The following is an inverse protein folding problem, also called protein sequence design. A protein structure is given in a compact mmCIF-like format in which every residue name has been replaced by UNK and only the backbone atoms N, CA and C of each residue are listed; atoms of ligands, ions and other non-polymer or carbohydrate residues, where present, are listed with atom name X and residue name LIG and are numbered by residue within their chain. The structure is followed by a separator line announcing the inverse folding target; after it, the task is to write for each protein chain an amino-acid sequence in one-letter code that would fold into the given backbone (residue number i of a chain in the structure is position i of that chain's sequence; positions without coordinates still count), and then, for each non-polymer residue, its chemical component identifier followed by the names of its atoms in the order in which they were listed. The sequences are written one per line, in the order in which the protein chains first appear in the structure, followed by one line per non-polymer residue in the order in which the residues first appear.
data_IF_032055539501
#
_entry.id   IF_032055539501
#
_cell.length_a   1.000
_cell.length_b   1.000
_cell.length_c   1.000
_cell.angle_alpha   90.00
_cell.angle_beta   90.00
_cell.angle_gamma   90.00
#
_symmetry.space_group_name_H-M   'P 1'
#
loop_
_entity.id
_entity.type
_entity.pdbx_description
1 polymer ?
#
# COMPACT_ATOMS: atom_id res chain seq x y z
N UNK A 1 -26.17 8.25 6.07
CA UNK A 1 -25.51 8.18 4.82
C UNK A 1 -24.31 8.66 4.95
N UNK A 2 -23.73 7.96 6.31
CA UNK A 2 -22.42 7.75 6.99
C UNK A 2 -21.36 6.91 6.36
N UNK A 3 -20.75 6.76 5.70
CA UNK A 3 -19.44 6.00 5.23
C UNK A 3 -18.06 6.54 6.22
N UNK A 4 -18.34 6.17 7.11
CA UNK A 4 -17.44 6.16 8.66
C UNK A 4 -16.41 4.74 7.91
N UNK A 5 -15.39 5.14 6.47
CA UNK A 5 -14.57 4.31 5.99
C UNK A 5 -13.22 3.98 7.06
N UNK A 6 -13.38 3.06 8.05
CA UNK A 6 -12.62 2.82 8.57
C UNK A 6 -11.60 2.56 7.92
N UNK A 7 -10.41 3.58 8.13
CA UNK A 7 -9.01 3.81 7.16
C UNK A 7 -8.14 3.00 7.26
N UNK A 8 -7.94 2.48 8.63
CA UNK A 8 -6.74 1.47 8.86
C UNK A 8 -6.74 0.48 8.06
N UNK A 9 -7.51 -0.06 7.49
CA UNK A 9 -7.93 -0.90 6.57
C UNK A 9 -7.27 -0.41 4.82
N UNK A 10 -8.25 0.29 4.46
CA UNK A 10 -8.20 1.33 3.20
C UNK A 10 -6.58 1.12 2.69
N UNK A 11 -5.72 1.40 2.83
CA UNK A 11 -4.72 1.53 2.53
C UNK A 11 -3.97 -0.30 1.87
N UNK A 12 -4.16 -0.84 2.61
CA UNK A 12 -3.79 -2.43 2.66
C UNK A 12 -4.20 -2.84 1.48
N UNK A 13 -5.83 -3.21 1.51
CA UNK A 13 -6.71 -2.92 0.60
C UNK A 13 -6.28 -2.18 -0.69
N UNK A 14 -6.28 -1.64 -1.19
CA UNK A 14 -6.41 -0.46 -2.24
C UNK A 14 -4.41 -1.08 -2.85
N UNK A 15 -3.81 -1.20 -1.75
CA UNK A 15 -2.17 -1.60 -2.21
C UNK A 15 -2.40 -3.43 -2.84
N UNK A 16 -3.44 -3.99 -2.24
CA UNK A 16 -3.17 -5.69 -2.72
C UNK A 16 -4.23 -5.46 -4.11
N UNK A 17 -5.31 -4.55 -4.04
CA UNK A 17 -6.37 -4.40 -5.68
C UNK A 17 -5.28 -3.85 -6.51
N UNK A 18 -4.43 -2.98 -6.49
CA UNK A 18 -3.47 -2.26 -7.22
C UNK A 18 -2.88 -3.19 -7.78
N UNK A 19 -1.89 -4.64 -7.00
CA UNK A 19 -0.89 -5.31 -7.44
C UNK A 19 -1.84 -5.95 -7.78
N UNK A 20 -2.81 -7.06 -7.32
CA UNK A 20 -3.56 -8.00 -8.41
C UNK A 20 -3.79 -7.40 -9.65
N UNK A 21 -4.78 -6.13 -10.27
CA UNK A 21 -4.63 -5.81 -11.23
C UNK A 21 -3.77 -5.50 -12.22
N UNK A 22 -2.74 -5.23 -11.53
CA UNK A 22 -1.55 -4.73 -12.33
C UNK A 22 -0.98 -6.32 -12.93
N UNK A 23 -1.41 -7.22 -12.24
CA UNK A 23 -0.20 -8.28 -12.45
C UNK A 23 0.99 -8.11 -11.51
N UNK A 24 1.13 -7.44 -10.78
CA UNK A 24 2.72 -7.22 -9.76
C UNK A 24 2.60 -8.23 -8.59
N UNK A 25 3.96 -8.42 -7.78
CA UNK A 25 3.99 -9.07 -6.65
C UNK A 25 4.38 -8.47 -5.52
N UNK A 26 4.25 -8.48 -4.55
CA UNK A 26 5.04 -7.85 -3.38
C UNK A 26 6.40 -8.10 -3.14
N UNK A 27 7.41 -9.12 -4.07
CA UNK A 27 8.70 -8.80 -4.26
C UNK A 27 9.13 -7.85 -5.62
N UNK A 28 8.68 -7.35 -6.28
CA UNK A 28 8.76 -6.61 -6.79
C UNK A 28 8.34 -5.14 -6.89
N UNK A 29 7.13 -5.20 -5.60
CA UNK A 29 7.23 -3.56 -4.98
C UNK A 29 8.33 -3.46 -4.13
N UNK A 30 8.64 -4.75 -3.71
CA UNK A 30 10.02 -4.33 -2.73
C UNK A 30 11.08 -4.10 -3.46
N UNK A 31 11.30 -4.85 -4.64
CA UNK A 31 12.34 -4.33 -5.29
C UNK A 31 12.28 -3.21 -6.00
N UNK A 32 11.49 -2.21 -6.45
CA UNK A 32 11.17 -1.27 -6.63
C UNK A 32 10.90 -0.28 -5.59
N UNK A 33 10.63 -0.39 -4.29
CA UNK A 33 10.91 0.52 -3.27
C UNK A 33 12.24 0.67 -2.62
N UNK A 34 13.48 -0.31 -2.38
CA UNK A 34 14.63 -0.69 -2.23
C UNK A 34 14.26 -1.17 -0.64
N UNK A 35 12.87 -1.72 0.13
CA UNK A 35 12.67 -2.14 1.10
C UNK A 35 12.36 -3.75 0.83
N UNK A 36 12.45 -4.87 2.30
CA UNK A 36 12.15 -5.90 2.14
C UNK A 36 10.90 -6.10 1.56
N UNK A 37 10.82 -7.73 1.24
CA UNK A 37 9.32 -8.29 0.50
C UNK A 37 8.69 -8.28 1.59
N UNK A 38 9.30 -8.75 3.01
CA UNK A 38 8.40 -9.13 4.27
C UNK A 38 7.78 -7.63 4.58
N UNK A 39 8.51 -6.77 4.73
CA UNK A 39 7.77 -5.07 5.09
C UNK A 39 6.48 -5.08 3.82
N UNK A 40 6.33 -5.28 2.61
CA UNK A 40 5.23 -4.92 1.49
C UNK A 40 4.54 -6.10 1.96
N UNK A 41 4.68 -7.82 2.60
CA UNK A 41 3.75 -8.51 3.03
C UNK A 41 3.62 -8.12 4.44
N UNK A 42 3.53 -7.76 5.31
CA UNK A 42 2.77 -6.81 6.25
C UNK A 42 2.13 -5.40 6.25
N UNK A 43 2.20 -4.99 5.16
CA UNK A 43 1.58 -3.66 4.58
C UNK A 43 0.24 -4.21 4.31
N UNK A 44 0.55 -5.19 2.79
CA UNK A 44 -0.66 -5.80 1.97
C UNK A 44 -1.04 -7.06 3.39
N UNK A 45 -0.94 -7.28 4.28
CA UNK A 45 -1.89 -8.05 5.05
C UNK A 45 -2.40 -6.75 6.42
N UNK A 46 -2.36 -5.45 6.45
CA UNK A 46 -2.48 -4.70 7.04
C UNK A 46 -1.75 -4.44 8.78
N UNK A 47 -0.90 -5.63 8.62
CA UNK A 47 -0.48 -5.61 9.86
C UNK A 47 0.92 -4.76 10.62
N UNK A 48 0.98 -3.79 9.46
CA UNK A 48 2.07 -2.76 9.48
C UNK A 48 1.58 -1.74 8.77
N UNK A 49 1.90 -0.49 9.20
CA UNK A 49 1.71 0.91 8.30
C UNK A 49 3.03 1.29 7.42
N UNK A 50 2.87 1.59 6.46
CA UNK A 50 4.31 2.21 5.59
C UNK A 50 4.28 3.70 6.56
N UNK A 51 6.08 4.07 6.52
CA UNK A 51 6.05 5.69 6.76
C UNK A 51 5.69 6.05 5.93
N UNK A 52 5.69 7.53 6.24
CA UNK A 52 5.22 8.55 5.79
C UNK A 52 5.78 8.66 3.74
N UNK A 53 7.47 8.48 4.10
CA UNK A 53 8.09 8.57 3.22
C UNK A 53 7.98 7.43 2.04
N UNK A 54 7.43 5.94 2.54
CA UNK A 54 7.49 5.03 1.78
C UNK A 54 5.55 5.27 1.72
N UNK A 55 4.93 5.74 2.22
CA UNK A 55 3.44 6.07 1.16
C UNK A 55 3.40 6.69 0.23
N UNK A 56 4.58 7.83 0.48
CA UNK A 56 4.40 8.90 -0.77
C UNK A 56 5.02 8.07 -1.81
N UNK A 57 6.31 7.10 -1.56
CA UNK A 57 6.79 6.17 -2.78
C UNK A 57 5.67 5.48 -3.48
N UNK A 58 5.07 4.65 -2.64
CA UNK A 58 3.88 3.99 -3.02
C UNK A 58 2.82 4.90 -3.77
N UNK A 59 1.99 5.95 -3.33
CA UNK A 59 1.59 7.19 -4.09
C UNK A 59 1.57 7.14 -5.31
N UNK A 60 3.30 7.60 -5.39
CA UNK A 60 4.01 8.03 -6.87
C UNK A 60 3.61 6.78 -7.55
N UNK A 61 4.49 5.65 -7.12
CA UNK A 61 4.26 4.45 -8.19
C UNK A 61 3.16 3.58 -8.69
N UNK A 62 2.00 4.05 -7.92
CA UNK A 62 0.55 3.79 -7.96
C UNK A 62 -0.59 4.88 -9.08
N UNK A 63 0.92 5.65 -9.16
CA UNK A 63 -0.20 7.14 -9.59
C UNK A 63 -1.52 7.35 -8.87
N UNK A 64 -1.04 7.13 -7.69
CA UNK A 64 -2.40 8.32 -6.64
C UNK A 64 -3.26 6.72 -6.50
N UNK A 65 -3.19 5.80 -6.63
CA UNK A 65 -3.61 4.79 -6.60
C UNK A 65 -3.93 3.94 -4.92
N UNK A 66 -3.01 4.46 -4.58
CA UNK A 66 -2.59 3.34 -3.01
C UNK A 66 -2.32 5.43 -2.72
N UNK A 67 -3.06 6.44 -2.24
CA UNK A 67 -2.68 7.65 -1.54
C UNK A 67 -2.42 7.28 -0.32
N UNK A 68 -0.79 8.26 0.25
CA UNK A 68 -0.15 7.89 1.46
C UNK A 68 -1.57 8.36 2.14
N UNK A 69 -2.23 9.00 2.49
CA UNK A 69 -3.64 9.22 3.35
C UNK A 69 -4.59 7.97 3.57
N UNK A 70 -4.22 6.78 2.96
CA UNK A 70 -5.07 5.76 3.40
C UNK A 70 -4.58 4.88 4.47
N UNK A 71 -2.94 5.74 4.99
CA UNK A 71 -2.44 4.57 5.69
C UNK A 71 -2.00 5.72 7.11
N UNK A 72 -3.18 6.75 7.58
CA UNK A 72 -2.85 7.88 8.46
C UNK A 72 -4.05 7.69 9.34
#
# INVERSE_FOLDING_TARGET
MQRECKVEAAGAALLRAWLDESGRKSAWLADRLGVDASLVSHWTAGRRVPSVEQAGALAALSSGLVPEGSWI
#
